data_IF_922252243254
#
_entry.id   IF_922252243254
#
_cell.length_a   1.000
_cell.length_b   1.000
_cell.length_c   1.000
_cell.angle_alpha   90.00
_cell.angle_beta   90.00
_cell.angle_gamma   90.00
#
_symmetry.space_group_name_H-M   'P 1'
#
loop_
_entity.id
_entity.type
_entity.pdbx_description
1 polymer ?
#
# COMPACT_ATOMS: atom_id res chain seq x y z
N UNK A 1 -2.70 2.62 7.22
CA UNK A 1 -2.91 2.07 6.05
C UNK A 1 -3.46 1.37 5.79
N UNK A 2 -3.98 0.82 4.52
CA UNK A 2 -4.94 -0.12 3.96
C UNK A 2 -4.28 -1.66 4.06
N UNK A 3 -2.79 -1.60 3.84
CA UNK A 3 -2.38 -3.28 3.97
C UNK A 3 -1.32 -2.64 4.34
N UNK A 4 -0.91 -3.41 5.12
CA UNK A 4 0.65 -3.53 5.74
C UNK A 4 0.47 -4.83 6.35
N UNK A 5 2.41 -4.83 6.31
CA UNK A 5 2.88 -6.61 7.00
C UNK A 5 2.13 -6.89 8.38
N UNK A 6 2.17 -7.68 8.61
CA UNK A 6 2.14 -8.39 10.09
C UNK A 6 3.32 -8.08 10.78
N UNK A 7 3.78 -7.17 11.79
CA UNK A 7 5.06 -7.03 12.50
C UNK A 7 4.88 -7.55 13.41
N UNK A 8 5.32 -8.76 14.56
CA UNK A 8 5.76 -9.16 15.32
C UNK A 8 7.17 -9.01 16.18
N UNK A 9 6.97 -9.52 17.02
CA UNK A 9 8.64 -9.46 18.21
C UNK A 9 9.48 -10.37 17.14
N UNK A 10 9.46 -11.23 16.44
CA UNK A 10 10.34 -11.80 15.85
C UNK A 10 10.66 -11.02 14.54
N UNK A 11 9.72 -10.92 13.59
CA UNK A 11 9.80 -9.47 12.57
C UNK A 11 10.59 -8.56 12.91
N UNK A 12 10.31 -7.64 14.14
CA UNK A 12 11.50 -6.48 14.65
C UNK A 12 13.33 -7.29 14.74
N UNK A 13 12.77 -8.37 15.59
CA UNK A 13 14.32 -8.40 16.40
C UNK A 13 15.46 -8.92 14.69
N UNK A 14 14.67 -9.09 13.81
CA UNK A 14 15.52 -9.92 12.80
C UNK A 14 15.60 -8.09 11.62
N UNK A 15 15.22 -7.64 11.92
CA UNK A 15 15.01 -6.55 11.19
C UNK A 15 16.26 -5.84 11.77
N UNK A 16 15.67 -5.57 12.92
CA UNK A 16 17.03 -4.96 13.84
C UNK A 16 18.54 -5.68 13.88
N UNK A 17 18.31 -6.57 13.42
CA UNK A 17 20.32 -7.91 13.41
C UNK A 17 20.34 -7.54 12.02
N UNK A 18 19.75 -7.44 10.98
CA UNK A 18 19.99 -6.84 9.64
C UNK A 18 20.23 -5.47 9.59
N UNK A 19 19.94 -4.49 10.32
CA UNK A 19 20.45 -2.93 10.22
C UNK A 19 21.25 -3.26 10.92
N UNK A 20 21.69 -3.74 11.94
CA UNK A 20 22.65 -3.77 12.79
C UNK A 20 24.13 -4.11 12.11
N UNK A 21 23.99 -5.22 11.13
CA UNK A 21 24.67 -5.93 9.87
C UNK A 21 25.29 -4.99 9.22
N UNK A 22 24.96 -3.97 9.07
CA UNK A 22 24.97 -2.62 8.22
C UNK A 22 25.43 -1.59 8.77
N UNK A 23 25.68 -1.81 9.50
CA UNK A 23 26.00 -0.70 10.42
C UNK A 23 25.38 0.49 10.85
N UNK A 24 23.97 -0.29 11.04
CA UNK A 24 22.62 0.78 10.75
C UNK A 24 21.89 0.31 12.22
N UNK A 25 20.62 0.39 12.52
CA UNK A 25 19.97 0.22 13.56
C UNK A 25 18.32 0.44 13.43
N UNK A 26 17.90 0.56 14.88
CA UNK A 26 16.56 1.66 14.96
C UNK A 26 17.02 2.94 15.72
N UNK A 27 15.97 3.63 15.05
CA UNK A 27 15.79 4.94 16.32
C UNK A 27 14.36 5.07 16.36
N UNK A 28 13.73 5.26 17.89
CA UNK A 28 12.50 5.55 18.32
C UNK A 28 12.74 6.95 18.49
N UNK A 29 11.85 8.01 18.51
CA UNK A 29 11.41 9.28 18.19
C UNK A 29 10.51 9.44 19.80
N UNK A 30 10.91 10.46 20.45
CA UNK A 30 10.05 10.49 21.94
C UNK A 30 9.87 11.96 22.38
N UNK A 31 8.71 12.51 22.13
CA UNK A 31 8.53 13.89 22.78
C UNK A 31 8.30 13.70 24.40
N UNK A 32 8.71 14.11 25.08
CA UNK A 32 8.94 13.69 26.97
C UNK A 32 8.93 12.24 27.03
N UNK A 33 7.55 11.95 27.31
CA UNK A 33 7.78 10.36 27.72
C UNK A 33 7.08 9.02 26.68
N UNK A 34 6.14 9.76 25.60
CA UNK A 34 5.79 9.62 24.84
C UNK A 34 5.87 9.25 23.60
N UNK A 35 6.16 7.93 22.69
CA UNK A 35 6.73 7.50 21.76
C UNK A 35 6.04 7.72 20.33
N UNK A 36 6.84 8.62 19.51
CA UNK A 36 5.97 9.84 18.61
C UNK A 36 6.29 9.37 17.05
N UNK A 37 7.62 8.34 16.98
CA UNK A 37 8.07 7.83 16.02
C UNK A 37 8.65 6.93 15.97
N UNK A 38 9.09 6.27 15.23
CA UNK A 38 10.21 4.92 14.67
C UNK A 38 10.81 5.37 12.94
N UNK A 39 11.86 4.64 13.01
CA UNK A 39 12.43 4.53 11.98
C UNK A 39 13.62 3.26 11.66
N UNK A 40 13.64 2.86 10.82
CA UNK A 40 15.16 1.75 10.79
C UNK A 40 16.04 2.80 9.74
N UNK A 41 17.67 2.11 10.36
CA UNK A 41 18.61 3.13 9.03
C UNK A 41 19.51 2.18 8.79
N UNK A 42 20.48 2.18 7.89
CA UNK A 42 21.76 1.59 7.11
C UNK A 42 22.55 2.86 7.08
N UNK A 43 24.11 2.25 7.52
CA UNK A 43 24.77 3.05 6.81
C UNK A 43 26.35 2.64 6.15
N UNK A 44 26.31 2.06 5.33
CA UNK A 44 27.44 1.34 4.03
C UNK A 44 27.91 2.61 3.62
N UNK A 45 27.65 3.37 2.21
CA UNK A 45 28.38 4.25 1.69
C UNK A 45 27.47 5.71 1.99
N UNK A 46 26.30 5.61 2.21
CA UNK A 46 24.95 6.85 2.63
C UNK A 46 23.89 6.38 3.41
N UNK A 47 24.03 7.14 4.57
CA UNK A 47 22.54 7.12 5.53
C UNK A 47 21.60 6.97 5.02
N UNK A 48 20.90 5.47 4.89
CA UNK A 48 19.66 5.01 4.61
C UNK A 48 18.27 4.95 5.51
N UNK A 49 17.52 5.96 5.38
CA UNK A 49 16.33 5.77 6.07
C UNK A 49 15.22 5.21 5.77
N UNK A 50 14.50 3.59 6.40
CA UNK A 50 13.85 2.92 6.12
C UNK A 50 12.76 2.66 7.43
N UNK A 51 11.56 2.83 6.56
CA UNK A 51 10.20 2.26 7.63
C UNK A 51 10.09 3.20 8.36
N UNK A 52 9.92 4.83 7.80
CA UNK A 52 10.07 5.52 8.91
C UNK A 52 8.12 5.83 9.23
N UNK A 53 7.68 5.63 10.22
CA UNK A 53 6.18 5.06 10.98
C UNK A 53 6.51 6.65 12.09
N UNK A 54 5.80 7.61 11.44
CA UNK A 54 5.38 9.12 12.49
C UNK A 54 4.60 9.22 12.84
N UNK A 55 4.00 9.54 14.14
CA UNK A 55 2.64 10.30 14.45
C UNK A 55 2.33 11.46 13.45
N UNK A 56 1.46 11.54 12.94
CA UNK A 56 0.75 12.48 12.13
C UNK A 56 0.82 14.23 13.33
N UNK A 57 1.52 15.62 12.29
CA UNK A 57 1.68 16.28 13.28
C UNK A 57 3.04 16.09 14.15
N UNK A 58 3.90 14.90 14.12
CA UNK A 58 5.39 14.78 14.00
C UNK A 58 6.40 14.79 13.39
N UNK A 59 6.27 15.57 12.18
CA UNK A 59 7.49 15.10 10.99
C UNK A 59 8.57 15.99 11.29
N UNK A 60 8.21 17.05 12.34
CA UNK A 60 9.42 17.73 12.56
C UNK A 60 10.30 17.23 13.87
N UNK A 61 10.30 16.43 14.63
CA UNK A 61 10.65 15.40 15.51
C UNK A 61 11.50 14.02 14.59
N UNK A 62 10.87 13.73 13.17
CA UNK A 62 11.48 13.08 12.60
C UNK A 62 13.25 13.89 11.99
N UNK A 63 12.71 14.61 11.25
CA UNK A 63 13.86 15.49 10.46
C UNK A 63 14.54 15.79 11.30
N UNK A 64 14.52 15.99 12.95
CA UNK A 64 15.40 16.36 14.00
C UNK A 64 16.01 15.27 14.13
N UNK A 65 15.63 14.27 14.53
CA UNK A 65 16.17 12.55 14.86
C UNK A 65 17.05 12.08 13.51
N UNK A 66 16.70 12.24 12.26
CA UNK A 66 17.41 12.38 10.64
C UNK A 66 18.44 12.94 11.11
N UNK A 67 18.96 14.15 10.99
CA UNK A 67 19.84 15.17 11.79
C UNK A 67 20.55 14.73 12.30
N UNK A 68 20.43 14.44 13.46
CA UNK A 68 21.34 13.88 14.72
C UNK A 68 22.05 12.95 14.56
N UNK A 69 21.38 11.97 13.81
CA UNK A 69 22.40 10.42 13.10
C UNK A 69 23.16 11.13 11.84
N UNK A 70 22.66 12.23 11.03
CA UNK A 70 23.16 12.61 9.61
C UNK A 70 25.12 12.89 9.95
N UNK A 71 25.77 12.41 9.52
CA UNK A 71 27.10 13.27 9.79
C UNK A 71 27.28 14.63 8.62
N UNK A 72 28.87 15.22 8.90
CA UNK A 72 28.88 16.55 8.04
C UNK A 72 29.12 16.02 6.46
N UNK A 73 28.21 16.06 5.32
CA UNK A 73 27.97 16.31 4.54
C UNK A 73 27.41 14.98 3.72
N UNK A 74 27.12 13.92 4.57
CA UNK A 74 27.26 12.88 4.27
C UNK A 74 25.83 12.67 3.70
N UNK A 75 25.02 11.95 2.46
CA UNK A 75 23.80 12.25 1.75
C UNK A 75 23.11 10.78 2.36
N UNK A 76 21.67 11.91 2.47
CA UNK A 76 20.52 10.58 3.25
C UNK A 76 19.95 10.44 2.19
N UNK A 77 19.31 9.03 2.09
CA UNK A 77 18.32 9.01 1.31
C UNK A 77 17.28 7.86 2.26
N UNK A 78 16.09 8.91 2.21
CA UNK A 78 14.51 8.32 2.98
C UNK A 78 14.05 7.16 1.98
N UNK A 79 13.61 6.59 2.54
CA UNK A 79 12.34 5.65 1.61
C UNK A 79 11.00 5.46 2.05
N UNK A 80 9.96 5.47 1.54
CA UNK A 80 8.25 5.61 1.90
C UNK A 80 8.08 7.08 2.95
N UNK A 81 8.81 8.06 2.17
CA UNK A 81 8.26 9.35 2.42
C UNK A 81 6.98 9.30 2.57
N UNK A 82 5.58 9.71 3.36
CA UNK A 82 4.49 10.81 3.35
C UNK A 82 4.86 11.93 2.34
N UNK A 83 3.34 12.19 1.56
CA UNK A 83 3.26 13.24 1.00
C UNK A 83 3.52 14.43 2.18
N UNK A 84 3.24 14.14 3.24
CA UNK A 84 2.98 15.82 4.09
C UNK A 84 4.78 15.77 4.46
N UNK A 85 5.73 14.61 4.62
CA UNK A 85 7.26 14.60 4.74
C UNK A 85 7.95 15.04 3.54
N UNK A 86 7.16 15.23 2.28
CA UNK A 86 7.87 15.39 0.67
C UNK A 86 7.44 16.65 0.87
N UNK A 87 6.58 17.57 1.41
CA UNK A 87 5.70 18.52 1.05
C UNK A 87 6.72 19.69 2.15
N UNK A 88 6.88 19.30 3.26
CA UNK A 88 7.93 19.87 4.32
C UNK A 88 9.45 20.20 3.67
N UNK A 89 9.70 18.98 2.47
CA UNK A 89 11.00 19.16 1.78
C UNK A 89 11.30 19.43 0.76
N UNK A 90 10.22 19.62 -0.06
CA UNK A 90 10.23 20.49 -0.89
C UNK A 90 11.24 21.70 -1.62
N UNK A 91 10.99 22.75 -0.27
CA UNK A 91 11.83 24.18 -0.09
C UNK A 91 12.69 23.99 1.10
N UNK A 92 13.18 22.84 1.01
CA UNK A 92 14.45 22.55 1.76
C UNK A 92 15.85 22.19 0.20
N UNK A 93 16.84 23.33 0.53
CA UNK A 93 17.81 23.50 -0.64
C UNK A 93 19.13 22.19 -0.62
N UNK A 94 18.73 21.23 -1.96
CA UNK A 94 19.69 19.97 -1.73
C UNK A 94 18.58 18.81 -1.61
N UNK A 95 17.64 18.90 -1.55
CA UNK A 95 16.03 17.94 -1.12
C UNK A 95 15.94 17.51 -2.88
N UNK A 96 16.27 16.42 -3.24
CA UNK A 96 15.25 15.65 -4.12
C UNK A 96 14.73 14.69 -3.85
N UNK A 97 13.41 14.56 -4.39
CA UNK A 97 12.19 13.49 -4.38
C UNK A 97 12.19 13.02 -5.77
N UNK A 98 11.92 11.58 -5.47
CA UNK A 98 11.84 11.03 -6.71
C UNK A 98 10.51 9.57 -6.14
N UNK A 99 10.07 9.47 -7.40
CA UNK A 99 8.67 8.40 -7.26
C UNK A 99 9.45 7.42 -7.86
N UNK A 100 9.09 6.08 -7.03
CA UNK A 100 9.80 5.23 -7.67
C UNK A 100 8.91 3.57 -7.55
N UNK A 101 8.39 3.15 -8.38
CA UNK A 101 7.85 1.53 -7.76
C UNK A 101 8.67 1.01 -7.04
N UNK A 102 8.32 0.52 -5.91
CA UNK A 102 9.22 -0.17 -4.82
C UNK A 102 8.54 -1.69 -4.60
N UNK A 103 6.97 -1.41 -4.87
CA UNK A 103 6.56 -3.32 -4.69
C UNK A 103 5.97 -3.42 -5.95
N UNK A 104 6.13 -4.75 -6.22
CA UNK A 104 5.17 -5.84 -7.28
C UNK A 104 4.16 -6.42 -6.37
N UNK A 105 2.85 -6.44 -6.47
CA UNK A 105 2.09 -6.98 -5.76
C UNK A 105 1.11 -8.21 -6.54
N UNK A 106 0.63 -9.41 -6.36
CA UNK A 106 -0.33 -10.24 -7.15
C UNK A 106 -1.09 -10.97 -5.95
N UNK A 107 -2.51 -10.91 -6.65
CA UNK A 107 -3.35 -11.26 -5.87
C UNK A 107 -3.41 -13.10 -5.83
N UNK A 108 -2.89 -13.45 -4.63
CA UNK A 108 -2.82 -15.42 -4.86
C UNK A 108 -3.94 -16.26 -4.54
N UNK A 109 -4.94 -15.26 -4.11
CA UNK A 109 -6.43 -16.03 -3.71
C UNK A 109 -7.36 -14.95 -4.02
N UNK A 110 -8.38 -14.56 -5.35
CA UNK A 110 -8.82 -13.45 -5.05
C UNK A 110 -10.43 -13.37 -4.28
N UNK A 111 -11.29 -15.06 -3.99
CA UNK A 111 -12.23 -14.85 -3.69
C UNK A 111 -11.97 -14.14 -1.84
N UNK A 112 -10.79 -14.59 -1.10
CA UNK A 112 -10.59 -14.17 -0.04
C UNK A 112 -10.17 -12.80 -0.13
N UNK A 113 -9.34 -12.58 -1.00
CA UNK A 113 -8.84 -10.88 -1.27
C UNK A 113 -10.19 -10.34 -1.41
N UNK A 114 -11.01 -10.51 -2.05
CA UNK A 114 -12.33 -9.83 -2.89
C UNK A 114 -13.13 -9.39 -0.98
N UNK A 115 -12.89 -10.10 -0.33
CA UNK A 115 -14.14 -10.58 0.84
C UNK A 115 -13.17 -9.32 1.76
N UNK A 116 -12.46 -9.58 2.06
CA UNK A 116 -10.88 -8.47 2.55
C UNK A 116 -11.53 -7.02 2.11
N UNK A 117 -12.17 -6.39 1.08
CA UNK A 117 -12.10 -5.41 0.73
C UNK A 117 -13.90 -4.54 1.86
N UNK A 118 -13.50 -3.68 1.80
CA UNK A 118 -14.65 -2.66 2.38
C UNK A 118 -15.46 -1.54 1.13
N UNK A 119 -16.22 -1.75 1.85
CA UNK A 119 -17.38 -0.40 0.88
C UNK A 119 -18.11 0.21 1.89
N UNK A 120 -18.05 1.95 1.54
CA UNK A 120 -18.29 2.37 2.67
C UNK A 120 -20.06 2.21 2.99
N UNK A 121 -20.36 2.58 4.53
CA UNK A 121 -21.58 2.48 5.26
C UNK A 121 -23.05 2.72 4.12
N UNK A 122 -22.45 3.82 3.57
CA UNK A 122 -23.62 4.45 2.81
C UNK A 122 -23.98 3.93 1.48
N UNK A 123 -23.13 3.18 1.06
CA UNK A 123 -22.78 2.62 -0.30
C UNK A 123 -23.82 1.29 -0.06
N UNK A 124 -24.12 0.73 -1.08
CA UNK A 124 -24.38 -1.10 -1.87
C UNK A 124 -23.59 -1.34 -3.06
N UNK A 125 -23.07 -2.44 -3.06
CA UNK A 125 -22.51 -3.18 -4.20
C UNK A 125 -23.35 -4.45 -4.39
N UNK A 126 -23.65 -4.54 -5.53
CA UNK A 126 -23.99 -5.66 -6.22
C UNK A 126 -23.57 -5.90 -7.65
N UNK A 127 -22.62 -6.64 -7.93
CA UNK A 127 -22.48 -6.74 -9.29
C UNK A 127 -21.56 -7.90 -9.01
N UNK A 128 -21.19 -8.51 -10.96
CA UNK A 128 -20.47 -9.29 -10.81
C UNK A 128 -19.84 -9.42 -12.27
N UNK A 129 -18.20 -10.36 -12.17
CA UNK A 129 -17.53 -10.09 -13.46
C UNK A 129 -16.53 -11.55 -13.26
N UNK A 130 -16.27 -11.81 -14.57
CA UNK A 130 -15.51 -12.77 -15.26
C UNK A 130 -13.74 -12.09 -14.39
N UNK A 131 -12.89 -13.15 -13.81
CA UNK A 131 -11.83 -12.66 -14.01
C UNK A 131 -10.74 -14.07 -15.17
N UNK A 132 -9.94 -13.65 -15.21
CA UNK A 132 -8.93 -14.16 -16.05
C UNK A 132 -7.22 -14.27 -15.62
N UNK A 133 -6.69 -15.44 -14.94
CA UNK A 133 -5.60 -15.53 -14.44
C UNK A 133 -4.96 -16.79 -15.05
N UNK A 134 -4.05 -16.18 -15.73
CA UNK A 134 -3.28 -17.77 -16.59
C UNK A 134 -2.42 -18.43 -15.78
N UNK A 135 -1.77 -17.53 -14.35
CA UNK A 135 -0.51 -18.70 -13.67
C UNK A 135 -1.57 -19.04 -12.77
N UNK A 136 -2.76 -18.40 -12.24
CA UNK A 136 -3.31 -19.47 -10.77
C UNK A 136 -4.76 -19.43 -11.17
N UNK A 137 -4.93 -20.78 -11.86
CA UNK A 137 -6.71 -21.12 -12.20
C UNK A 137 -7.57 -20.79 -11.15
N UNK A 138 -7.23 -21.49 -10.11
CA UNK A 138 -8.01 -20.80 -9.24
C UNK A 138 -8.67 -19.44 -8.83
N UNK A 139 -8.12 -18.83 -9.42
CA UNK A 139 -8.60 -16.93 -9.59
C UNK A 139 -9.58 -17.08 -10.49
N UNK A 140 -9.20 -17.66 -11.83
CA UNK A 140 -10.08 -17.52 -12.82
C UNK A 140 -11.49 -18.15 -12.15
N UNK A 141 -12.54 -17.19 -12.80
CA UNK A 141 -14.04 -17.74 -12.95
C UNK A 141 -15.01 -16.68 -13.01
N UNK A 142 -16.24 -16.37 -12.74
CA UNK A 142 -17.11 -15.56 -12.69
C UNK A 142 -17.21 -15.42 -11.03
N UNK A 143 -17.21 -14.20 -10.59
CA UNK A 143 -17.53 -13.85 -9.17
C UNK A 143 -18.15 -12.56 -9.18
N UNK A 144 -19.53 -13.21 -7.95
CA UNK A 144 -20.26 -11.72 -8.10
C UNK A 144 -19.87 -11.55 -6.09
N UNK A 145 -20.31 -9.89 -6.33
CA UNK A 145 -19.91 -9.44 -5.12
C UNK A 145 -20.73 -8.53 -4.49
N UNK A 146 -21.81 -8.61 -3.30
CA UNK A 146 -22.67 -7.98 -2.69
C UNK A 146 -22.18 -7.51 -1.35
N UNK A 147 -22.93 -6.51 -1.34
CA UNK A 147 -22.84 -6.13 0.34
C UNK A 147 -24.31 -5.49 0.89
N UNK A 148 -24.67 -5.39 2.11
CA UNK A 148 -25.90 -4.51 2.34
C UNK A 148 -25.78 -3.79 3.26
N UNK A 149 -26.75 -2.69 3.55
CA UNK A 149 -26.98 -1.55 3.84
C UNK A 149 -26.39 -1.32 5.12
N UNK A 150 -25.15 -0.88 5.14
CA UNK A 150 -24.58 -0.69 7.36
C UNK A 150 -23.51 -1.84 7.21
N UNK A 151 -23.43 -2.54 6.40
CA UNK A 151 -22.22 -3.02 6.36
C UNK A 151 -20.98 -2.96 5.36
N UNK A 152 -19.65 -2.96 5.67
CA UNK A 152 -18.63 -2.63 5.49
C UNK A 152 -18.69 -3.51 4.53
N UNK A 153 -18.49 -4.95 4.61
CA UNK A 153 -18.08 -6.12 4.23
C UNK A 153 -18.84 -6.61 3.07
N UNK A 154 -18.11 -7.32 2.35
CA UNK A 154 -18.61 -8.34 0.64
C UNK A 154 -18.50 -9.37 0.98
N UNK A 155 -19.74 -9.83 0.90
CA UNK A 155 -19.80 -11.11 0.08
C UNK A 155 -19.60 -11.70 -0.70
N UNK A 156 -18.29 -12.76 -1.08
CA UNK A 156 -18.02 -13.09 -2.40
C UNK A 156 -18.74 -14.67 -2.62
N UNK A 157 -19.14 -14.69 -4.00
CA UNK A 157 -19.02 -15.88 -4.00
C UNK A 157 -19.07 -16.34 -5.92
N UNK A 158 -19.23 -17.27 -6.18
CA UNK A 158 -19.38 -18.01 -7.37
C UNK A 158 -20.55 -17.75 -8.36
N UNK A 159 -20.89 -17.08 -9.45
CA UNK A 159 -21.48 -17.15 -10.87
C UNK A 159 -21.61 -18.17 -12.07
N UNK A 160 -22.88 -17.70 -12.61
CA UNK A 160 -22.46 -17.67 -14.17
C UNK A 160 -22.45 -16.62 -14.63
N UNK A 161 -23.25 -15.59 -14.27
CA UNK A 161 -23.67 -14.39 -14.71
C UNK A 161 -22.37 -13.55 -14.84
N UNK A 162 -22.35 -12.73 -15.78
CA UNK A 162 -21.23 -11.59 -15.64
C UNK A 162 -21.39 -10.85 -16.17
N UNK A 163 -21.39 -9.63 -15.55
CA UNK A 163 -21.33 -7.97 -16.38
C UNK A 163 -19.85 -7.48 -16.59
N UNK A 164 -18.83 -8.05 -16.97
CA UNK A 164 -17.59 -7.74 -17.52
C UNK A 164 -16.52 -8.80 -17.44
N UNK A 165 -15.07 -8.37 -17.98
CA UNK A 165 -14.10 -9.29 -18.00
C UNK A 165 -13.19 -9.02 -17.21
N UNK A 166 -12.57 -9.24 -16.58
CA UNK A 166 -10.89 -8.80 -16.28
C UNK A 166 -9.84 -9.25 -16.26
N UNK A 167 -8.96 -9.32 -16.72
CA UNK A 167 -7.08 -10.08 -16.45
C UNK A 167 -7.09 -9.33 -14.99
N UNK A 168 -6.17 -10.65 -14.65
CA UNK A 168 -5.96 -10.45 -12.96
C UNK A 168 -5.13 -9.11 -12.43
N UNK A 169 -4.36 -8.59 -13.64
CA UNK A 169 -3.06 -7.87 -13.27
C UNK A 169 -4.53 -6.07 -13.77
N UNK A 170 -5.29 -6.25 -14.54
CA UNK A 170 -6.00 -5.12 -14.34
C UNK A 170 -7.01 -4.53 -13.13
N UNK A 171 -7.22 -5.80 -12.65
CA UNK A 171 -8.19 -6.09 -11.02
C UNK A 171 -7.02 -5.50 -10.05
N UNK A 172 -6.26 -6.25 -10.08
CA UNK A 172 -4.92 -6.37 -9.14
C UNK A 172 -4.59 -4.13 -8.96
N UNK A 173 -4.38 -4.07 -10.47
CA UNK A 173 -4.36 -2.36 -10.27
C UNK A 173 -5.65 -1.91 -10.01
N UNK A 174 -6.81 -1.52 -9.94
CA UNK A 174 -8.05 -1.29 -9.80
C UNK A 174 -7.92 -1.45 -8.10
N UNK A 175 -7.77 -2.62 -7.75
CA UNK A 175 -8.37 -2.47 -6.40
C UNK A 175 -7.15 -1.87 -5.12
N UNK A 176 -5.82 -2.20 -5.70
CA UNK A 176 -4.65 -1.18 -5.31
C UNK A 176 -5.09 0.37 -5.47
N UNK A 177 -5.76 0.50 -6.15
CA UNK A 177 -5.92 2.07 -6.49
C UNK A 177 -4.76 3.08 -7.23
N UNK A 178 -4.31 1.99 -8.06
CA UNK A 178 -2.98 2.74 -8.72
C UNK A 178 -3.75 3.14 -10.18
N UNK A 179 -4.53 2.87 -10.93
CA UNK A 179 -5.43 3.20 -11.91
C UNK A 179 -7.00 3.02 -12.09
N UNK A 180 -7.53 4.42 -12.13
CA UNK A 180 -8.97 4.36 -12.01
C UNK A 180 -9.95 3.32 -13.28
N UNK A 181 -10.97 3.38 -12.12
CA UNK A 181 -11.61 1.84 -13.37
C UNK A 181 -12.10 2.53 -14.77
N UNK A 182 -12.81 3.97 -14.84
CA UNK A 182 -12.73 4.38 -16.01
C UNK A 182 -11.68 3.96 -17.08
N UNK A 183 -9.96 4.47 -16.64
CA UNK A 183 -9.12 4.01 -17.54
C UNK A 183 -8.71 3.10 -17.74
N UNK A 184 -8.76 1.57 -16.55
CA UNK A 184 -8.86 0.35 -16.78
C UNK A 184 -10.08 -0.29 -17.78
N UNK A 185 -11.32 0.13 -17.67
CA UNK A 185 -12.20 0.09 -18.85
C UNK A 185 -12.52 0.50 -20.00
N UNK A 186 -10.86 1.56 -20.63
CA UNK A 186 -10.67 1.85 -22.00
C UNK A 186 -9.84 0.73 -22.45
N UNK A 187 -8.83 -0.44 -21.72
CA UNK A 187 -8.13 -1.25 -21.90
C UNK A 187 -8.60 -2.48 -23.14
N UNK A 188 -7.87 -2.59 -23.86
CA UNK A 188 -8.73 -3.74 -24.70
C UNK A 188 -8.94 -5.02 -24.73
N UNK A 189 -8.18 -5.40 -23.66
CA UNK A 189 -8.83 -6.96 -22.40
C UNK A 189 -9.40 -6.98 -21.43
N UNK A 190 -10.31 -5.78 -21.48
CA UNK A 190 -10.91 -5.38 -20.59
C UNK A 190 -12.74 -5.59 -21.36
N UNK A 191 -13.17 -5.86 -20.69
CA UNK A 191 -15.24 -5.69 -20.80
C UNK A 191 -15.47 -5.77 -19.48
N UNK A 192 -16.26 -4.00 -19.67
CA UNK A 192 -17.52 -3.62 -18.57
C UNK A 192 -18.27 -2.74 -18.93
N UNK A 193 -19.59 -3.58 -18.42
CA UNK A 193 -20.47 -2.48 -18.17
C UNK A 193 -20.63 -0.93 -18.32
N UNK A 194 -21.10 0.15 -18.01
CA UNK A 194 -21.45 0.95 -17.29
C UNK A 194 -21.68 0.48 -15.67
N UNK A 195 -22.64 -0.03 -15.82
CA UNK A 195 -23.23 -0.17 -14.74
C UNK A 195 -22.11 -1.28 -13.76
N UNK A 196 -21.33 -1.94 -14.08
CA UNK A 196 -20.50 -2.63 -13.63
C UNK A 196 -19.47 -1.37 -13.03
N UNK A 197 -18.80 -0.86 -13.83
CA UNK A 197 -18.15 0.46 -13.89
C UNK A 197 -18.68 1.80 -12.75
N UNK A 198 -19.73 1.74 -12.33
CA UNK A 198 -20.22 2.46 -11.52
C UNK A 198 -20.54 1.53 -9.97
N UNK A 199 -20.36 0.28 -9.86
CA UNK A 199 -20.40 -0.06 -8.96
C UNK A 199 -19.47 -0.64 -8.23
N UNK A 200 -18.69 -0.89 -9.11
CA UNK A 200 -16.63 -0.75 -8.92
C UNK A 200 -16.43 0.41 -8.26
N UNK A 201 -16.09 1.07 -9.06
CA UNK A 201 -15.92 2.77 -8.00
C UNK A 201 -16.25 2.81 -6.49
N UNK A 202 -17.75 2.29 -5.92
CA UNK A 202 -17.71 2.48 -4.46
C UNK A 202 -16.97 1.57 -4.17
N UNK A 203 -16.02 0.59 -4.25
CA UNK A 203 -15.16 -0.25 -3.79
C UNK A 203 -14.02 0.73 -2.92
N UNK A 204 -13.76 0.58 -1.67
CA UNK A 204 -12.72 1.43 -1.04
C UNK A 204 -11.27 0.90 -1.62
N UNK A 205 -10.41 1.64 -2.13
CA UNK A 205 -9.16 1.36 -2.76
C UNK A 205 -8.19 0.78 -1.67
N UNK A 206 -7.35 0.13 -1.81
CA UNK A 206 -6.01 -0.32 -0.90
C UNK A 206 -5.08 0.83 -1.37
N UNK A 207 -5.12 2.15 -1.47
CA UNK A 207 -3.98 3.20 -1.88
C UNK A 207 -3.18 3.57 -0.82
N UNK A 208 -3.08 2.76 0.47
CA UNK A 208 -2.16 3.43 1.39
C UNK A 208 -1.35 2.23 1.89
N UNK A 209 -0.48 1.50 0.93
CA UNK A 209 0.03 0.38 1.40
C UNK A 209 1.62 0.71 1.72
N UNK A 210 1.76 -0.23 3.16
CA UNK A 210 2.69 0.21 3.50
C UNK A 210 3.61 -0.95 3.64
N UNK A 211 4.13 -1.37 2.97
CA UNK A 211 5.05 -3.35 2.26
C UNK A 211 6.85 -2.20 2.26
N UNK A 212 7.53 -2.29 3.19
CA UNK A 212 8.93 -2.11 2.92
C UNK A 212 10.14 -2.82 2.94
N UNK A 213 9.74 -4.17 2.28
CA UNK A 213 10.41 -5.65 2.62
C UNK A 213 11.52 -5.61 1.49
N UNK A 214 12.24 -4.94 1.64
CA UNK A 214 13.55 -4.90 0.17
C UNK A 214 14.23 -5.88 0.33
N UNK A 215 13.65 -6.87 -0.50
CA UNK A 215 15.05 -7.88 -0.46
C UNK A 215 16.05 -7.74 -1.41
#
# INVERSE_FOLDING_TARGET
WAVCTVRDSVYYQTKILEQQSESGGVRLIFEEKDLVGVFFYAREDILEILEPVILQEKENAFLEAVEELRREKELVKILGCTEKMRELWENVHGVRTEEKPLIMARITHLPTFLSAMKVPEEEKVDCSFAVIDPLLQKNSGVWRMKSDWGEDKLCVSETEDSEGVFPIDALTQLLFGTVPIREIAERTDVMATERLVAELEKICKLNRVFLNEIV
#
